data_IF_093781452290
#
_entry.id   IF_093781452290
#
_cell.length_a   1.000
_cell.length_b   1.000
_cell.length_c   1.000
_cell.angle_alpha   90.00
_cell.angle_beta   90.00
_cell.angle_gamma   90.00
#
_symmetry.space_group_name_H-M   'P 1'
#
loop_
_entity.id
_entity.type
_entity.pdbx_description
1 polymer ?
#
# COMPACT_ATOMS: atom_id res chain seq x y z
N UNK A 1 6.05 0.65 12.00
CA UNK A 1 5.14 0.95 10.35
C UNK A 1 4.87 2.12 10.61
N UNK A 2 4.91 2.69 9.46
CA UNK A 2 4.01 3.96 8.88
C UNK A 2 2.94 4.15 8.08
N UNK A 3 2.14 4.73 8.26
CA UNK A 3 0.82 4.71 7.77
C UNK A 3 1.34 6.23 6.34
N UNK A 4 1.14 5.95 5.17
CA UNK A 4 1.28 6.93 4.30
C UNK A 4 0.48 7.61 3.15
N UNK A 5 -0.90 6.36 3.33
CA UNK A 5 -1.79 6.83 2.34
C UNK A 5 -3.31 6.08 3.09
N UNK A 6 -4.43 6.86 2.84
CA UNK A 6 -5.23 5.90 3.51
C UNK A 6 -6.83 6.46 2.46
N UNK A 7 -8.19 5.97 2.18
CA UNK A 7 -8.73 6.26 1.43
C UNK A 7 -9.91 5.19 0.60
N UNK A 8 -11.08 5.93 -0.11
CA UNK A 8 -11.89 4.91 -1.22
C UNK A 8 -11.26 4.59 -2.56
N UNK A 9 -11.12 3.71 -2.83
CA UNK A 9 -11.25 3.49 -4.47
C UNK A 9 -11.85 2.39 -4.80
N UNK A 10 -13.23 2.77 -5.75
CA UNK A 10 -14.01 1.67 -6.38
C UNK A 10 -15.04 1.40 -4.71
N UNK A 11 -14.98 2.32 -3.93
CA UNK A 11 -16.21 1.33 -2.92
C UNK A 11 -15.19 0.33 -2.33
N UNK A 12 -14.40 0.36 -2.21
CA UNK A 12 -12.98 -0.71 -0.80
C UNK A 12 -12.69 0.37 -0.47
N UNK A 13 -12.23 0.37 1.04
CA UNK A 13 -11.20 1.26 1.88
C UNK A 13 -9.90 0.64 1.53
N UNK A 14 -8.27 1.58 1.52
CA UNK A 14 -7.70 1.00 0.93
C UNK A 14 -6.44 1.64 1.95
N UNK A 15 -5.75 0.90 2.87
CA UNK A 15 -4.63 1.57 3.51
C UNK A 15 -2.87 1.37 2.69
N UNK A 16 -2.49 2.00 2.41
CA UNK A 16 -0.98 2.10 2.03
C UNK A 16 -0.03 2.29 3.56
N UNK A 17 0.93 1.50 3.94
CA UNK A 17 1.75 1.67 4.81
C UNK A 17 2.59 1.05 4.51
N UNK A 18 4.19 2.24 5.22
CA UNK A 18 5.58 1.36 4.89
C UNK A 18 6.20 0.80 6.29
N UNK A 19 7.48 0.61 5.85
CA UNK A 19 7.85 -0.42 7.29
C UNK A 19 9.32 -0.57 6.65
N UNK A 20 10.79 0.21 7.56
CA UNK A 20 11.60 -0.06 7.79
C UNK A 20 11.78 -1.90 8.06
N UNK A 21 12.96 -2.19 7.34
CA UNK A 21 13.32 -4.03 7.82
C UNK A 21 14.59 -4.07 8.32
N UNK A 22 14.82 -5.12 9.34
CA UNK A 22 16.08 -4.91 9.50
C UNK A 22 17.16 -5.28 8.99
N UNK A 23 17.20 -5.26 7.69
CA UNK A 23 18.12 -5.17 6.70
C UNK A 23 18.35 -3.41 6.09
N UNK A 24 17.92 -2.25 7.00
CA UNK A 24 18.09 -1.40 6.38
C UNK A 24 17.15 -0.86 5.39
N UNK A 25 16.38 -2.09 4.27
CA UNK A 25 15.38 -1.48 3.59
C UNK A 25 13.95 -1.63 3.94
N UNK A 26 13.13 -1.05 2.71
CA UNK A 26 11.95 -0.76 3.54
C UNK A 26 10.66 -1.07 2.39
N UNK A 27 9.59 -1.51 3.46
CA UNK A 27 9.06 -2.43 2.97
C UNK A 27 7.89 -1.35 2.46
N UNK A 28 6.59 -1.19 1.54
CA UNK A 28 5.47 -0.99 1.23
C UNK A 28 4.75 -1.74 1.11
N UNK A 29 3.53 -1.51 1.82
CA UNK A 29 2.32 -2.37 1.64
C UNK A 29 1.06 -1.68 0.94
N UNK A 30 -0.12 -2.05 0.34
CA UNK A 30 -0.72 -1.53 -0.13
C UNK A 30 -2.10 -2.53 -0.43
N UNK A 31 -2.84 -2.39 0.75
CA UNK A 31 -4.42 -3.76 1.09
C UNK A 31 -5.79 -2.52 1.09
N UNK A 32 -6.51 -3.70 0.45
CA UNK A 32 -7.68 -3.22 0.54
C UNK A 32 -8.43 -3.87 2.39
N UNK A 33 -8.71 -2.85 2.91
CA UNK A 33 -9.47 -3.56 4.32
C UNK A 33 -10.92 -3.79 3.92
N UNK A 34 -10.68 -5.12 3.71
CA UNK A 34 -12.27 -6.06 3.58
C UNK A 34 -12.74 -5.69 4.96
N UNK A 35 -14.69 -5.18 4.52
CA UNK A 35 -15.60 -4.99 5.44
C UNK A 35 -15.48 -6.68 5.16
N UNK A 36 -15.91 -7.77 6.25
CA UNK A 36 -16.55 -8.71 6.79
C UNK A 36 -16.94 -9.78 5.80
N UNK A 37 -16.83 -10.05 4.50
CA UNK A 37 -17.44 -10.75 3.13
C UNK A 37 -17.32 -10.85 1.94
N UNK A 38 -16.08 -10.18 1.82
CA UNK A 38 -15.16 -10.05 0.23
C UNK A 38 -13.90 -10.09 0.33
N UNK A 39 -13.12 -11.13 0.02
CA UNK A 39 -11.41 -10.66 0.26
C UNK A 39 -10.47 -10.32 -0.03
N UNK A 40 -9.23 -9.78 0.22
CA UNK A 40 -8.08 -8.88 -0.17
C UNK A 40 -8.04 -9.01 -1.41
N UNK A 41 -8.86 -8.70 -2.22
CA UNK A 41 -8.94 -8.74 -3.56
C UNK A 41 -7.92 -7.87 -4.35
N UNK A 42 -6.76 -6.95 -3.51
CA UNK A 42 -6.11 -5.86 -4.01
C UNK A 42 -5.16 -5.79 -2.93
N UNK A 43 -3.77 -6.51 -3.48
CA UNK A 43 -3.10 -6.63 -2.17
C UNK A 43 -1.34 -6.55 -2.71
N UNK A 44 -0.73 -5.35 -2.67
CA UNK A 44 -0.02 -5.13 -3.34
C UNK A 44 1.55 -4.96 -1.99
N UNK A 45 2.64 -5.43 -2.33
CA UNK A 45 3.95 -5.75 -0.93
C UNK A 45 5.03 -5.22 -2.19
N UNK A 46 6.12 -4.55 -1.91
CA UNK A 46 7.08 -4.14 -2.62
C UNK A 46 8.42 -3.64 -1.59
N UNK A 47 9.23 -4.14 -1.60
CA UNK A 47 10.65 -3.88 -1.07
C UNK A 47 11.64 -2.68 -1.61
N UNK A 48 11.85 -1.66 -0.81
CA UNK A 48 12.39 -0.97 -1.78
C UNK A 48 13.36 -0.59 -1.08
N UNK A 49 14.69 -0.01 -1.58
CA UNK A 49 15.99 0.35 -0.96
C UNK A 49 15.93 1.45 0.21
N UNK A 50 15.27 2.40 -0.26
CA UNK A 50 14.97 3.79 1.18
C UNK A 50 13.02 3.80 0.95
N UNK A 51 13.35 4.89 2.33
CA UNK A 51 11.58 5.32 2.81
C UNK A 51 11.38 6.39 1.45
N UNK A 52 11.67 6.96 0.74
CA UNK A 52 11.16 7.61 -0.37
C UNK A 52 11.06 6.98 -1.80
N UNK A 53 11.56 6.07 -2.14
CA UNK A 53 11.04 4.74 -2.90
C UNK A 53 10.03 4.01 -2.22
N UNK A 54 9.94 4.06 -1.66
CA UNK A 54 8.52 2.54 -0.71
C UNK A 54 7.28 3.54 -0.33
N UNK A 55 7.34 5.08 -0.68
CA UNK A 55 6.18 5.94 -0.11
C UNK A 55 5.80 6.34 -1.72
N UNK A 56 6.73 6.67 -2.68
CA UNK A 56 6.99 6.36 -4.36
C UNK A 56 6.42 5.33 -4.81
N UNK A 57 6.06 4.22 -4.46
CA UNK A 57 5.76 2.91 -4.51
C UNK A 57 4.16 2.25 -4.52
N UNK A 58 3.91 3.19 -3.15
CA UNK A 58 2.79 3.09 -2.87
C UNK A 58 1.54 4.23 -3.91
N UNK A 59 2.05 5.08 -4.05
CA UNK A 59 1.33 6.49 -4.68
C UNK A 59 1.07 6.38 -6.18
N UNK A 60 2.24 4.95 -6.77
CA UNK A 60 2.46 4.79 -8.12
C UNK A 60 1.04 3.42 -8.14
N UNK A 61 1.61 2.90 -7.69
CA UNK A 61 0.11 1.74 -6.70
C UNK A 61 -1.33 2.04 -6.91
N UNK A 62 -1.33 3.20 -6.20
CA UNK A 62 -2.84 3.55 -5.81
C UNK A 62 -3.23 4.44 -7.24
N UNK A 63 -2.18 5.21 -8.37
CA UNK A 63 -2.77 5.98 -9.03
C UNK A 63 -2.95 4.72 -10.20
N UNK A 64 -2.56 3.61 -10.42
CA UNK A 64 -2.66 2.47 -11.07
C UNK A 64 -4.40 2.18 -10.70
N UNK A 65 -4.66 1.72 -9.40
CA UNK A 65 -5.71 1.41 -8.96
C UNK A 65 -7.17 2.71 -9.66
N UNK A 66 -6.94 3.63 -9.27
CA UNK A 66 -7.88 4.95 -9.56
C UNK A 66 -8.14 5.26 -10.94
N UNK A 67 -7.37 4.34 -12.07
CA UNK A 67 -7.01 4.58 -13.49
C UNK A 67 -8.21 3.25 -13.84
N UNK A 68 -7.68 2.31 -13.30
CA UNK A 68 -8.79 1.00 -14.18
C UNK A 68 -10.29 1.40 -13.56
#
# INVERSE_FOLDING_TARGET
MKVVRTGIIKGSEFIGAIGELDNGKWMASLAAVATAAGGFNHHYTKVCDDEDKAVKAINDTWSELEKV
#
